data_IF_413078508769
#
_entry.id   IF_413078508769
#
_cell.length_a   1.000
_cell.length_b   1.000
_cell.length_c   1.000
_cell.angle_alpha   90.00
_cell.angle_beta   90.00
_cell.angle_gamma   90.00
#
_symmetry.space_group_name_H-M   'P 1'
#
loop_
_entity.id
_entity.type
_entity.pdbx_description
1 polymer ?
#
# COMPACT_ATOMS: atom_id res chain seq x y z
N UNK A 1 4.35 -10.04 -5.54
CA UNK A 1 6.14 -10.38 -6.04
C UNK A 1 6.75 -9.97 -5.29
N UNK A 2 7.09 -9.32 -4.53
CA UNK A 2 8.24 -8.97 -3.16
C UNK A 2 8.31 -10.14 -2.05
N UNK A 3 7.02 -10.13 -1.57
CA UNK A 3 6.56 -10.66 -0.16
C UNK A 3 7.19 -12.74 -0.82
N UNK A 4 6.50 -12.76 -2.06
CA UNK A 4 6.69 -14.55 -2.45
C UNK A 4 8.30 -14.59 -3.16
N UNK A 5 9.32 -13.09 -3.29
CA UNK A 5 10.56 -13.48 -3.24
C UNK A 5 11.17 -13.51 -2.29
N UNK A 6 11.14 -12.93 -0.89
CA UNK A 6 11.65 -13.08 0.10
C UNK A 6 11.43 -14.51 0.96
N UNK A 7 10.35 -15.04 0.64
CA UNK A 7 9.86 -16.09 1.17
C UNK A 7 10.66 -17.68 0.37
N UNK A 8 10.92 -17.27 -0.82
CA UNK A 8 11.67 -18.80 -1.96
C UNK A 8 12.95 -18.36 -1.70
N UNK A 9 13.76 -17.09 -1.78
CA UNK A 9 15.01 -16.84 -1.50
C UNK A 9 15.64 -17.62 0.12
N UNK A 10 14.75 -17.96 1.22
CA UNK A 10 14.30 -18.22 2.46
C UNK A 10 13.83 -20.24 2.29
N UNK A 11 13.60 -20.53 0.97
CA UNK A 11 13.08 -22.15 0.82
C UNK A 11 11.67 -21.74 1.95
N UNK A 12 11.35 -21.28 2.31
CA UNK A 12 9.71 -21.15 2.53
C UNK A 12 8.53 -20.91 1.51
N UNK A 13 7.70 -22.00 1.98
CA UNK A 13 6.43 -21.83 0.97
C UNK A 13 5.45 -20.33 0.70
N UNK A 14 4.88 -19.97 -0.18
CA UNK A 14 4.17 -18.78 -0.39
C UNK A 14 2.72 -19.19 0.08
N UNK A 15 2.87 -19.30 2.04
CA UNK A 15 1.10 -19.10 2.61
C UNK A 15 0.72 -18.08 2.59
N UNK A 16 -0.15 -17.29 2.83
CA UNK A 16 -1.01 -16.50 3.78
C UNK A 16 -0.18 -15.61 5.36
N UNK A 17 -0.33 -16.60 5.79
CA UNK A 17 0.56 -16.61 7.32
C UNK A 17 2.17 -16.21 7.14
N UNK A 18 3.10 -17.33 6.28
CA UNK A 18 4.26 -16.20 6.26
C UNK A 18 4.32 -15.29 5.61
N UNK A 19 3.23 -14.67 4.32
CA UNK A 19 3.80 -13.73 3.61
C UNK A 19 3.38 -12.16 4.84
N UNK A 20 2.47 -12.26 5.91
CA UNK A 20 1.98 -11.84 6.96
C UNK A 20 3.17 -11.67 7.43
N UNK A 21 3.88 -13.00 8.17
CA UNK A 21 5.38 -12.53 8.98
C UNK A 21 6.20 -11.93 8.64
N UNK A 22 6.41 -11.99 6.92
CA UNK A 22 7.40 -11.57 6.06
C UNK A 22 7.11 -10.15 6.15
N UNK A 23 5.65 -9.73 6.29
CA UNK A 23 5.19 -8.39 5.89
C UNK A 23 5.73 -7.32 7.15
N UNK A 24 5.07 -7.95 8.37
CA UNK A 24 5.80 -7.62 9.82
C UNK A 24 6.79 -7.34 10.03
N UNK A 25 7.94 -8.32 9.96
CA UNK A 25 9.03 -8.16 10.20
C UNK A 25 9.85 -6.99 8.83
N UNK A 26 9.42 -6.94 7.62
CA UNK A 26 10.58 -6.47 6.85
C UNK A 26 9.75 -4.80 6.09
N UNK A 27 8.20 -4.51 6.55
CA UNK A 27 7.65 -3.52 6.03
C UNK A 27 7.05 -2.59 7.33
N UNK A 28 6.90 -3.57 8.50
CA UNK A 28 6.50 -2.48 10.03
C UNK A 28 7.77 -2.60 11.11
N UNK A 29 8.64 -3.07 10.39
CA UNK A 29 9.95 -3.03 11.43
C UNK A 29 9.63 -3.81 12.61
N UNK A 30 8.59 -5.00 12.57
CA UNK A 30 8.94 -5.92 13.93
C UNK A 30 9.93 -6.57 14.30
N UNK A 31 9.72 -6.84 15.50
CA UNK A 31 10.95 -7.66 15.80
C UNK A 31 10.42 -8.93 16.09
N UNK A 32 11.13 -9.96 15.94
CA UNK A 32 10.38 -11.56 16.70
C UNK A 32 9.66 -11.21 17.76
N UNK A 33 10.18 -10.60 18.86
CA UNK A 33 9.70 -11.09 20.12
C UNK A 33 8.10 -10.30 20.52
N UNK A 34 7.97 -9.05 19.21
CA UNK A 34 6.86 -8.28 19.47
C UNK A 34 6.13 -9.34 18.58
N UNK A 35 6.50 -9.47 17.40
CA UNK A 35 5.59 -10.57 16.93
C UNK A 35 5.51 -11.72 17.47
N UNK A 36 6.07 -12.61 17.93
CA UNK A 36 5.70 -13.46 19.24
C UNK A 36 4.58 -13.36 20.23
N UNK A 37 4.48 -12.03 20.55
CA UNK A 37 3.34 -11.50 21.27
C UNK A 37 2.01 -11.75 20.56
N UNK A 38 1.74 -11.13 19.54
CA UNK A 38 1.04 -11.64 18.62
C UNK A 38 0.13 -12.69 18.57
N UNK A 39 0.94 -13.66 18.45
CA UNK A 39 0.86 -15.18 17.70
C UNK A 39 1.07 -16.00 19.37
N UNK A 40 0.22 -15.93 19.96
CA UNK A 40 -0.03 -16.40 21.81
C UNK A 40 -1.21 -17.32 21.54
N UNK A 41 -2.14 -18.03 20.62
CA UNK A 41 -2.70 -19.08 20.94
C UNK A 41 -3.80 -18.75 21.72
N UNK A 42 -3.80 -17.19 22.48
CA UNK A 42 -4.89 -17.36 23.20
C UNK A 42 -6.66 -17.60 22.71
N UNK A 43 -7.65 -16.85 23.43
CA UNK A 43 -8.97 -16.67 22.35
C UNK A 43 -8.97 -15.99 21.53
N UNK A 44 -9.05 -16.16 20.15
CA UNK A 44 -9.22 -15.12 19.08
C UNK A 44 -7.85 -14.52 18.42
N UNK A 45 -6.97 -15.17 19.34
CA UNK A 45 -5.28 -14.86 18.90
C UNK A 45 -4.86 -16.45 17.82
N UNK A 46 -3.84 -15.53 16.83
CA UNK A 46 -3.53 -16.64 16.11
C UNK A 46 -2.42 -17.74 16.60
N UNK A 47 -2.49 -19.07 16.11
CA UNK A 47 -1.62 -19.78 17.23
C UNK A 47 -0.29 -20.02 17.03
N UNK A 48 0.08 -20.17 17.75
CA UNK A 48 2.23 -20.20 18.10
C UNK A 48 2.57 -20.20 17.49
N UNK A 49 3.67 -19.29 17.17
CA UNK A 49 4.82 -19.19 16.31
C UNK A 49 5.55 -21.17 15.81
N UNK A 50 5.52 -21.56 14.57
CA UNK A 50 6.49 -22.67 14.58
C UNK A 50 7.57 -22.31 14.80
N UNK A 51 8.68 -23.47 15.40
CA UNK A 51 10.02 -22.75 14.93
C UNK A 51 10.49 -22.65 13.44
N UNK A 52 10.02 -23.07 12.43
CA UNK A 52 10.04 -22.55 11.17
C UNK A 52 9.63 -21.26 10.64
N UNK A 53 9.16 -20.64 11.51
CA UNK A 53 8.43 -18.93 11.28
C UNK A 53 9.35 -18.30 12.06
N UNK A 54 9.43 -18.63 13.41
CA UNK A 54 10.43 -18.25 14.45
C UNK A 54 12.02 -18.04 13.94
N UNK A 55 12.90 -19.13 13.12
CA UNK A 55 13.50 -19.26 12.57
C UNK A 55 13.70 -18.13 10.70
N UNK A 56 12.38 -18.33 10.21
CA UNK A 56 11.91 -16.81 9.21
C UNK A 56 12.12 -15.25 9.74
N UNK A 57 11.58 -15.07 11.06
CA UNK A 57 11.85 -13.91 11.54
C UNK A 57 13.17 -13.55 11.66
N UNK A 58 14.04 -14.61 12.60
CA UNK A 58 15.45 -14.36 12.66
C UNK A 58 16.00 -13.83 11.24
N UNK A 59 15.82 -14.63 10.38
CA UNK A 59 16.24 -14.67 8.86
C UNK A 59 16.22 -13.34 8.16
N UNK A 60 14.99 -12.44 8.26
CA UNK A 60 14.65 -11.59 8.04
C UNK A 60 14.91 -9.85 8.20
N UNK A 61 15.33 -10.18 9.74
CA UNK A 61 15.86 -9.17 10.43
C UNK A 61 16.46 -8.02 10.23
N UNK A 62 16.55 -6.70 9.87
CA UNK A 62 17.26 -6.23 9.29
C UNK A 62 17.19 -5.94 7.76
N UNK A 63 16.51 -6.64 6.90
CA UNK A 63 15.88 -6.44 5.86
C UNK A 63 14.61 -5.44 5.65
N UNK A 64 14.38 -4.84 4.62
CA UNK A 64 13.62 -4.11 4.05
C UNK A 64 12.74 -5.20 2.62
N UNK A 65 11.32 -4.21 2.58
CA UNK A 65 10.74 -4.58 1.73
C UNK A 65 11.32 -5.36 0.47
N UNK A 66 11.96 -3.78 -0.23
CA UNK A 66 13.42 -3.47 -1.11
C UNK A 66 14.19 -4.04 -0.82
N UNK A 67 14.99 -5.29 -1.77
CA UNK A 67 15.42 -5.85 -1.76
C UNK A 67 16.53 -5.74 -3.25
N UNK A 68 18.19 -5.00 -3.47
CA UNK A 68 18.52 -4.70 -4.63
C UNK A 68 18.90 -6.43 -5.29
N UNK A 69 18.90 -7.15 -4.97
CA UNK A 69 18.84 -8.30 -5.78
C UNK A 69 17.14 -9.00 -6.09
N UNK A 70 16.43 -8.14 -5.91
CA UNK A 70 14.82 -8.87 -6.45
C UNK A 70 15.31 -8.13 -8.20
N UNK A 71 14.61 -9.11 -9.61
CA UNK A 71 14.44 -8.68 -10.48
C UNK A 71 13.83 -7.28 -10.62
N UNK A 72 13.80 -6.09 -11.10
CA UNK A 72 13.05 -5.42 -11.21
C UNK A 72 11.72 -5.48 -11.37
N UNK A 73 10.57 -5.81 -12.46
CA UNK A 73 9.20 -6.60 -12.57
C UNK A 73 8.89 -6.90 -10.96
N UNK A 74 10.04 -7.92 -10.24
CA UNK A 74 9.78 -8.32 -8.41
C UNK A 74 9.35 -6.87 -7.36
N UNK A 75 10.69 -6.21 -7.83
CA UNK A 75 10.33 -4.96 -7.25
C UNK A 75 9.19 -3.91 -7.61
N UNK A 76 9.01 -3.73 -8.40
CA UNK A 76 8.12 -3.10 -8.79
C UNK A 76 6.55 -3.44 -8.78
N UNK A 77 6.02 -4.56 -8.00
CA UNK A 77 5.21 -5.25 -7.93
C UNK A 77 4.65 -5.69 -9.38
N UNK A 78 5.38 -5.27 -10.88
CA UNK A 78 4.37 -5.44 -12.15
C UNK A 78 4.84 -7.15 -12.41
N UNK A 79 3.35 -7.52 -12.77
CA UNK A 79 2.80 -8.87 -13.15
C UNK A 79 3.74 -9.18 -14.63
N UNK A 80 3.85 -10.68 -14.88
CA UNK A 80 4.88 -11.08 -16.01
C UNK A 80 4.18 -10.51 -17.32
N UNK A 81 2.92 -10.73 -17.20
CA UNK A 81 2.02 -10.17 -18.49
C UNK A 81 1.58 -8.64 -19.12
N UNK A 82 2.21 -7.78 -17.82
CA UNK A 82 2.22 -6.66 -18.32
C UNK A 82 3.63 -5.74 -17.98
N UNK A 83 4.56 -6.94 -18.04
CA UNK A 83 5.81 -5.94 -17.79
C UNK A 83 6.26 -5.20 -19.56
N UNK A 84 5.87 -6.12 -20.83
CA UNK A 84 6.68 -6.16 -21.93
C UNK A 84 6.15 -4.59 -22.31
N UNK A 85 3.99 -5.19 -22.19
CA UNK A 85 3.28 -3.44 -22.69
C UNK A 85 3.85 -2.72 -22.22
N UNK A 86 4.05 -2.57 -20.79
CA UNK A 86 4.20 -1.12 -19.99
C UNK A 86 5.67 -0.57 -20.30
N UNK A 87 6.68 -1.22 -20.19
CA UNK A 87 8.35 -1.17 -20.98
C UNK A 87 8.12 -0.67 -22.78
N UNK A 88 7.29 -1.07 -23.16
CA UNK A 88 7.09 -0.48 -25.03
C UNK A 88 6.55 0.95 -25.05
N UNK A 89 5.47 1.09 -23.42
CA UNK A 89 5.03 2.20 -23.55
C UNK A 89 5.92 3.43 -22.81
N UNK A 90 6.68 3.22 -21.60
CA UNK A 90 7.18 4.38 -21.32
C UNK A 90 8.89 4.15 -21.23
N UNK A 91 9.53 3.01 -21.84
CA UNK A 91 10.81 3.05 -22.20
C UNK A 91 11.43 3.13 -21.07
N UNK A 92 12.53 4.39 -20.74
CA UNK A 92 13.17 4.14 -19.60
C UNK A 92 12.80 5.18 -18.02
N UNK A 93 11.12 5.32 -18.46
CA UNK A 93 10.30 5.99 -17.25
C UNK A 93 9.88 4.39 -16.89
N UNK A 94 9.86 3.24 -17.36
CA UNK A 94 9.09 1.89 -16.81
C UNK A 94 9.17 2.41 -15.16
N UNK A 95 10.27 1.84 -14.55
CA UNK A 95 11.00 1.93 -13.22
C UNK A 95 10.42 3.41 -12.26
N UNK A 96 10.41 4.35 -13.10
CA UNK A 96 9.47 5.46 -12.28
C UNK A 96 8.14 5.31 -12.25
N UNK A 97 7.10 5.17 -13.35
CA UNK A 97 6.06 5.29 -13.67
C UNK A 97 5.34 3.81 -12.83
N UNK A 98 6.29 2.81 -12.53
CA UNK A 98 5.57 1.47 -11.99
C UNK A 98 5.71 1.54 -10.53
N UNK A 99 6.75 2.57 -10.19
CA UNK A 99 7.26 2.93 -8.83
C UNK A 99 6.23 3.88 -7.97
N UNK A 100 5.82 4.50 -8.86
CA UNK A 100 4.11 5.79 -8.64
C UNK A 100 3.07 5.01 -8.32
N UNK A 101 2.85 3.68 -9.08
CA UNK A 101 1.60 3.20 -8.89
C UNK A 101 1.46 2.31 -7.72
N UNK A 102 2.88 2.11 -7.13
CA UNK A 102 2.92 1.39 -5.88
C UNK A 102 2.40 2.24 -4.49
N UNK A 103 2.56 3.59 -4.62
CA UNK A 103 1.54 4.50 -3.84
C UNK A 103 0.24 4.61 -3.67
N UNK A 104 -0.52 4.67 -2.24
CA UNK A 104 -1.51 5.04 -1.87
C UNK A 104 -2.35 6.49 -3.18
N UNK A 105 -2.96 6.48 -4.13
CA UNK A 105 -3.55 7.65 -4.85
C UNK A 105 -4.38 8.03 -3.95
N UNK A 106 -4.36 9.23 -3.77
CA UNK A 106 -5.51 10.14 -3.57
C UNK A 106 -6.81 10.30 -3.76
N UNK A 107 -7.47 10.65 -3.12
CA UNK A 107 -8.75 11.30 -3.41
C UNK A 107 -9.34 12.71 -4.39
N UNK A 108 -9.47 12.04 -5.58
CA UNK A 108 -10.09 13.08 -5.90
C UNK A 108 -12.18 13.02 -6.47
N UNK A 109 -12.30 14.16 -5.87
CA UNK A 109 -13.50 14.25 -6.04
C UNK A 109 -14.31 15.33 -7.61
N UNK A 110 -15.11 15.51 -8.03
CA UNK A 110 -16.01 16.02 -9.02
C UNK A 110 -17.24 16.90 -8.26
N UNK A 111 -17.03 18.31 -8.20
CA UNK A 111 -18.27 19.07 -7.75
C UNK A 111 -19.39 19.02 -8.76
N UNK A 112 -20.60 18.60 -8.41
CA UNK A 112 -21.62 18.93 -9.46
C UNK A 112 -22.00 20.77 -9.40
N UNK A 113 -21.90 21.16 -10.42
CA UNK A 113 -22.16 22.79 -10.86
C UNK A 113 -23.67 23.11 -10.19
N UNK A 114 -24.46 21.85 -10.54
CA UNK A 114 -25.87 22.60 -10.10
C UNK A 114 -25.91 22.40 -8.60
N UNK A 115 -25.62 22.35 -8.26
CA UNK A 115 -25.72 22.13 -6.51
C UNK A 115 -24.64 22.85 -5.63
N UNK A 116 -23.61 23.15 -5.99
CA UNK A 116 -22.65 24.36 -5.23
C UNK A 116 -21.41 24.61 -6.31
N UNK A 117 -20.22 24.96 -5.87
CA UNK A 117 -19.07 25.69 -6.39
C UNK A 117 -17.56 24.99 -6.06
N UNK A 118 -16.92 25.18 -6.35
CA UNK A 118 -15.65 24.31 -6.71
C UNK A 118 -14.86 24.91 -5.10
N UNK A 119 -15.17 26.50 -4.82
CA UNK A 119 -14.83 27.19 -3.82
C UNK A 119 -15.85 26.94 -2.77
N UNK A 120 -17.34 26.66 -2.51
CA UNK A 120 -17.74 26.37 -1.49
C UNK A 120 -17.38 25.05 -1.05
N UNK A 121 -17.04 24.00 -2.30
CA UNK A 121 -17.39 22.54 -1.82
C UNK A 121 -15.56 22.55 -1.01
N UNK A 122 -14.46 23.58 -1.62
CA UNK A 122 -13.16 23.25 -0.98
C UNK A 122 -13.11 23.71 0.45
N UNK A 123 -13.73 24.96 0.83
CA UNK A 123 -14.00 25.55 2.01
C UNK A 123 -14.59 24.40 3.21
N UNK A 124 -15.59 23.88 2.59
CA UNK A 124 -16.24 23.08 3.90
C UNK A 124 -15.26 21.53 3.49
N UNK A 125 -14.54 21.34 2.92
CA UNK A 125 -13.70 20.26 3.13
C UNK A 125 -12.49 20.50 3.82
N UNK A 126 -12.22 21.95 3.86
CA UNK A 126 -11.55 22.62 4.98
C UNK A 126 -11.63 22.60 6.07
N UNK A 127 -12.91 23.06 6.59
CA UNK A 127 -13.55 22.94 7.86
C UNK A 127 -13.23 21.94 8.47
N UNK A 128 -13.67 20.68 7.53
CA UNK A 128 -14.16 19.11 8.09
C UNK A 128 -11.91 19.02 8.83
N UNK A 129 -11.35 19.91 8.49
CA UNK A 129 -9.55 19.25 8.41
C UNK A 129 -8.94 18.64 7.47
N UNK A 130 -9.29 18.30 6.04
CA UNK A 130 -8.97 17.65 5.04
C UNK A 130 -8.00 19.39 3.95
N UNK A 131 -7.13 18.32 3.75
CA UNK A 131 -6.06 19.22 2.64
C UNK A 131 -6.43 18.99 1.71
N UNK A 132 -7.47 19.61 1.24
CA UNK A 132 -8.35 19.54 -0.13
C UNK A 132 -7.78 21.28 -0.87
N UNK A 133 -7.67 20.74 -2.10
CA UNK A 133 -6.77 21.21 -2.95
C UNK A 133 -7.65 21.42 -4.22
N UNK A 134 -7.53 22.55 -5.25
CA UNK A 134 -8.36 22.65 -6.76
C UNK A 134 -7.29 21.54 -7.55
N UNK A 135 -7.93 20.71 -8.11
CA UNK A 135 -7.29 19.84 -9.21
C UNK A 135 -6.46 21.19 -10.63
N UNK A 136 -5.44 20.78 -11.15
CA UNK A 136 -4.74 21.30 -11.96
C UNK A 136 -5.42 21.20 -13.32
N UNK A 137 -5.84 19.97 -13.44
CA UNK A 137 -6.27 19.36 -14.96
C UNK A 137 -8.32 19.74 -14.96
N UNK A 138 -9.02 19.76 -13.99
CA UNK A 138 -10.13 19.40 -13.83
C UNK A 138 -11.14 20.49 -13.06
N UNK A 139 -11.76 21.40 -13.72
CA UNK A 139 -12.16 22.86 -13.70
C UNK A 139 -13.30 22.96 -12.09
N UNK A 140 -13.63 21.73 -12.42
CA UNK A 140 -14.75 21.04 -10.54
C UNK A 140 -13.98 20.47 -10.16
N UNK A 141 -12.96 19.77 -9.77
CA UNK A 141 -12.25 18.28 -9.65
C UNK A 141 -11.23 19.31 -8.36
N UNK A 142 -11.24 18.61 -7.38
CA UNK A 142 -10.73 18.82 -5.82
C UNK A 142 -9.92 17.64 -5.76
N UNK A 143 -8.81 17.60 -4.89
CA UNK A 143 -7.77 16.37 -4.63
C UNK A 143 -7.90 16.57 -3.22
N UNK A 144 -8.24 15.85 -2.67
CA UNK A 144 -7.93 15.26 -0.97
C UNK A 144 -6.95 13.78 -1.71
N UNK A 145 -5.78 14.72 0.20
CA UNK A 145 -4.59 13.53 0.15
C UNK A 145 -4.82 12.85 1.00
N UNK A 146 -5.83 12.70 2.56
CA UNK A 146 -6.44 11.82 3.12
C UNK A 146 -7.19 10.80 2.09
N UNK A 147 -7.65 9.71 2.89
CA UNK A 147 -8.69 9.16 2.60
C UNK A 147 -9.65 8.97 3.75
N UNK A 148 -10.57 10.19 3.70
CA UNK A 148 -11.70 10.00 4.73
C UNK A 148 -13.12 9.23 3.93
N UNK A 149 -13.66 8.74 5.27
CA UNK A 149 -15.24 7.84 4.42
C UNK A 149 -16.06 9.00 3.46
N UNK A 150 -16.51 8.52 2.69
CA UNK A 150 -17.45 9.07 2.02
C UNK A 150 -18.35 9.11 2.69
N UNK A 151 -18.97 8.14 3.59
CA UNK A 151 -20.46 8.39 4.00
C UNK A 151 -20.29 9.56 5.71
N UNK A 152 -18.59 9.91 5.89
CA UNK A 152 -18.72 10.60 6.87
C UNK A 152 -18.36 11.66 6.60
N UNK A 153 -18.83 12.11 5.11
CA UNK A 153 -18.61 13.34 4.20
C UNK A 153 -20.36 14.45 4.12
N UNK A 154 -20.91 14.54 5.03
CA UNK A 154 -22.24 15.02 5.18
C UNK A 154 -22.61 15.76 3.68
N UNK A 155 -21.99 16.70 3.42
CA UNK A 155 -22.68 17.45 2.24
C UNK A 155 -22.02 16.50 0.83
N UNK A 156 -21.72 15.80 0.61
CA UNK A 156 -21.85 14.61 -0.14
C UNK A 156 -22.66 13.80 -0.11
N UNK A 157 -23.54 13.58 1.12
CA UNK A 157 -24.58 13.06 1.36
C UNK A 157 -26.29 13.13 0.32
N UNK A 158 -26.59 12.87 -0.98
CA UNK A 158 -27.40 13.08 -1.97
C UNK A 158 -28.72 13.16 -1.46
#
# INVERSE_FOLDING_TARGET
ARLGWWLARHGREDRPRNRLLAWLTLKEGETADQIKRLFNGAKFAPAILTDHEHALLVKLRGGTIDHPGMPEEVRLECPSWAADPLRRRFGEAFGQEMSALLAPPPLDLRVNPIKSTREAMLNALKDLGLRAQPSAIAPYGIRVHERPSLASLLMLRT
#
